data_IF_680869777003
#
_entry.id   IF_680869777003
#
_cell.length_a   1.000
_cell.length_b   1.000
_cell.length_c   1.000
_cell.angle_alpha   90.00
_cell.angle_beta   90.00
_cell.angle_gamma   90.00
#
_symmetry.space_group_name_H-M   'P 1'
#
loop_
_entity.id
_entity.type
_entity.pdbx_description
1 polymer ?
#
# COMPACT_ATOMS: atom_id res chain seq x y z
N UNK A 1 14.48 21.87 -0.84
CA UNK A 1 14.00 21.13 -2.10
C UNK A 1 13.25 19.84 -1.89
N UNK A 2 12.18 20.30 -2.19
CA UNK A 2 11.06 19.47 -2.29
C UNK A 2 11.30 17.90 -2.86
N UNK A 3 11.90 16.26 -2.65
CA UNK A 3 12.05 15.88 -3.57
C UNK A 3 10.99 15.34 -4.17
N UNK A 4 10.49 15.58 -5.25
CA UNK A 4 9.14 14.81 -6.54
C UNK A 4 9.54 13.43 -6.11
N UNK A 5 8.21 12.76 -6.20
CA UNK A 5 8.11 11.56 -5.82
C UNK A 5 8.46 10.97 -6.93
N UNK A 6 9.61 10.00 -7.03
CA UNK A 6 10.06 9.43 -8.59
C UNK A 6 9.63 8.08 -8.93
N UNK A 7 8.32 8.49 -8.43
CA UNK A 7 7.52 7.09 -9.12
C UNK A 7 6.41 7.47 -10.39
N UNK A 8 7.54 6.44 -11.42
CA UNK A 8 6.54 6.06 -12.44
C UNK A 8 5.72 5.30 -13.15
N UNK A 9 4.96 5.64 -13.79
CA UNK A 9 3.61 4.89 -14.33
C UNK A 9 3.72 4.38 -15.71
N UNK A 10 3.60 3.06 -16.07
CA UNK A 10 3.97 3.23 -17.15
C UNK A 10 2.13 2.40 -17.51
N UNK A 11 1.49 2.91 -18.16
CA UNK A 11 -0.13 2.95 -18.46
C UNK A 11 -0.45 2.62 -19.80
N UNK A 12 0.72 2.63 -20.74
CA UNK A 12 0.67 2.28 -22.18
C UNK A 12 1.38 1.30 -22.72
N UNK A 13 1.00 0.02 -23.88
CA UNK A 13 2.32 -0.97 -24.53
C UNK A 13 3.24 0.23 -24.98
N UNK A 14 4.17 -0.59 -24.57
CA UNK A 14 5.63 0.19 -25.34
C UNK A 14 6.66 -0.75 -24.46
N UNK A 15 8.34 -0.53 -24.22
CA UNK A 15 9.15 -0.94 -24.31
C UNK A 15 9.80 0.21 -23.57
N UNK A 16 10.42 -0.40 -22.12
CA UNK A 16 11.82 0.23 -21.37
C UNK A 16 13.14 -0.71 -21.83
N UNK A 17 13.91 0.71 -22.10
CA UNK A 17 15.31 0.58 -22.60
C UNK A 17 16.07 1.32 -22.11
N UNK A 18 17.59 1.04 -21.89
CA UNK A 18 18.44 1.96 -21.50
C UNK A 18 19.13 2.24 -22.56
N UNK A 19 19.40 3.64 -22.53
CA UNK A 19 20.58 4.26 -23.69
C UNK A 19 21.14 5.13 -22.56
N UNK A 20 22.45 5.19 -22.80
CA UNK A 20 23.19 5.85 -22.39
C UNK A 20 23.30 5.91 -20.41
N UNK A 21 23.27 6.74 -20.03
CA UNK A 21 22.46 6.83 -18.14
C UNK A 21 21.35 6.79 -17.93
N UNK A 22 20.52 6.95 -18.85
CA UNK A 22 18.82 6.94 -18.81
C UNK A 22 18.08 5.72 -19.39
N UNK A 23 17.10 5.95 -18.36
CA UNK A 23 16.08 4.79 -19.03
C UNK A 23 15.02 5.68 -20.34
N UNK A 24 14.49 5.04 -21.09
CA UNK A 24 13.69 5.29 -22.60
C UNK A 24 12.32 4.12 -22.07
N UNK A 25 11.22 5.45 -22.36
CA UNK A 25 10.55 4.49 -22.62
C UNK A 25 9.81 4.56 -23.66
N UNK A 26 9.86 3.69 -25.00
CA UNK A 26 9.16 3.99 -26.02
C UNK A 26 7.55 3.03 -26.35
N UNK A 27 6.40 4.41 -26.57
CA UNK A 27 5.41 3.91 -26.31
C UNK A 27 5.00 3.14 -28.32
N UNK A 28 4.28 2.17 -27.85
CA UNK A 28 3.95 1.62 -29.44
C UNK A 28 2.24 1.92 -29.46
N UNK A 29 1.83 2.25 -30.74
CA UNK A 29 0.63 2.15 -31.09
C UNK A 29 0.44 0.45 -31.43
N UNK A 30 -1.17 0.27 -31.88
CA UNK A 30 -1.88 -1.18 -31.85
C UNK A 30 -1.01 -1.75 -32.81
N UNK A 31 -0.53 -1.80 -34.10
CA UNK A 31 0.49 -2.06 -35.37
C UNK A 31 1.57 -2.69 -34.40
N UNK A 32 2.35 -2.03 -33.23
CA UNK A 32 3.81 -2.16 -32.60
C UNK A 32 4.90 -1.39 -32.95
N UNK A 33 4.29 -0.39 -33.57
CA UNK A 33 5.31 0.49 -34.22
C UNK A 33 5.79 1.54 -32.88
N UNK A 34 6.91 2.07 -33.22
CA UNK A 34 7.17 3.31 -31.79
C UNK A 34 6.68 4.67 -32.58
N UNK A 35 5.53 5.19 -31.55
CA UNK A 35 4.64 6.68 -31.72
C UNK A 35 5.12 7.31 -30.71
N UNK A 36 6.15 7.17 -29.78
CA UNK A 36 6.28 8.43 -28.69
C UNK A 36 7.30 7.49 -28.09
N UNK A 37 8.64 8.53 -27.89
CA UNK A 37 9.40 8.43 -26.39
C UNK A 37 9.74 9.37 -25.76
N UNK A 38 9.66 9.08 -24.59
CA UNK A 38 9.91 9.63 -23.43
C UNK A 38 11.24 9.27 -22.27
N UNK A 39 12.66 9.90 -22.22
CA UNK A 39 13.56 10.04 -21.28
C UNK A 39 12.85 9.78 -19.87
N UNK A 40 13.29 9.01 -19.02
CA UNK A 40 13.16 8.94 -17.53
C UNK A 40 14.90 8.91 -17.08
N UNK A 41 14.80 10.18 -16.70
CA UNK A 41 16.41 10.13 -16.04
C UNK A 41 16.69 9.67 -15.11
N UNK A 42 17.58 8.54 -14.62
CA UNK A 42 17.84 7.35 -13.47
C UNK A 42 17.69 7.95 -12.67
N UNK A 43 18.20 9.19 -12.19
CA UNK A 43 18.57 9.85 -10.73
C UNK A 43 17.06 10.02 -10.42
N UNK A 44 15.88 9.94 -11.38
CA UNK A 44 14.68 10.80 -10.52
C UNK A 44 13.79 9.64 -11.14
N UNK A 45 14.43 8.27 -10.84
CA UNK A 45 13.52 7.26 -10.83
C UNK A 45 13.34 6.53 -9.13
N UNK A 46 12.79 6.06 -8.47
CA UNK A 46 13.05 5.14 -7.40
C UNK A 46 12.04 4.21 -7.61
N UNK A 47 11.05 4.28 -8.21
CA UNK A 47 9.63 3.29 -8.51
C UNK A 47 9.33 3.06 -10.19
N UNK A 48 9.28 2.06 -10.72
CA UNK A 48 8.48 1.90 -11.90
C UNK A 48 7.39 0.79 -11.91
N UNK A 49 5.58 1.23 -11.91
CA UNK A 49 5.12 0.70 -11.74
C UNK A 49 4.10 0.04 -12.77
N UNK A 50 4.49 -1.06 -14.25
CA UNK A 50 4.41 -1.39 -15.24
C UNK A 50 2.57 -2.38 -14.89
N UNK A 51 1.66 -1.41 -15.39
CA UNK A 51 0.61 -1.56 -15.72
C UNK A 51 0.09 -2.12 -17.16
N UNK A 52 1.01 -1.85 -17.82
CA UNK A 52 0.27 -2.51 -19.25
C UNK A 52 1.44 -3.21 -19.77
N UNK A 53 1.58 -3.67 -21.55
CA UNK A 53 2.69 -4.74 -22.21
C UNK A 53 3.34 -3.86 -21.92
N UNK A 54 5.05 -4.36 -21.76
CA UNK A 54 5.78 -3.58 -21.40
C UNK A 54 6.97 -4.67 -22.13
N UNK A 55 7.74 -4.54 -22.72
CA UNK A 55 9.25 -5.28 -22.93
C UNK A 55 10.31 -4.76 -22.37
N UNK A 56 11.07 -5.57 -21.77
CA UNK A 56 12.29 -5.16 -20.80
C UNK A 56 13.12 -5.90 -20.94
N UNK A 57 14.68 -5.91 -21.36
CA UNK A 57 15.65 -6.56 -21.77
C UNK A 57 16.81 -6.70 -20.65
N UNK A 58 17.39 -7.91 -20.25
CA UNK A 58 17.92 -8.04 -18.81
C UNK A 58 19.48 -7.02 -19.09
N UNK A 59 19.80 -6.50 -19.97
CA UNK A 59 20.79 -5.53 -19.47
C UNK A 59 20.01 -4.32 -19.30
N UNK A 60 19.00 -3.57 -19.42
CA UNK A 60 18.40 -2.28 -18.63
C UNK A 60 17.36 -2.63 -17.69
N UNK A 61 16.97 -4.39 -17.14
CA UNK A 61 16.97 -4.72 -15.56
C UNK A 61 18.30 -4.60 -15.04
N UNK A 62 19.13 -4.97 -15.30
CA UNK A 62 20.69 -4.88 -14.79
C UNK A 62 21.34 -3.01 -13.95
N UNK A 63 20.90 -2.52 -15.52
CA UNK A 63 20.88 -1.32 -14.81
C UNK A 63 19.90 -0.65 -14.13
N UNK A 64 18.81 -0.94 -14.22
CA UNK A 64 17.40 -1.21 -12.95
C UNK A 64 18.29 -1.00 -11.53
N UNK A 65 18.30 -2.50 -11.60
CA UNK A 65 18.57 -2.70 -10.17
C UNK A 65 20.21 -2.12 -9.50
N UNK A 66 21.20 -1.83 -10.36
CA UNK A 66 22.42 -0.92 -10.17
C UNK A 66 22.24 0.58 -9.58
N UNK A 67 21.09 0.95 -9.92
CA UNK A 67 20.79 2.27 -9.48
C UNK A 67 19.32 2.01 -8.19
N UNK A 68 19.27 0.67 -7.83
CA UNK A 68 17.87 0.37 -6.62
C UNK A 68 16.68 1.18 -7.19
N UNK A 69 16.17 1.18 -8.48
CA UNK A 69 14.96 1.19 -9.02
C UNK A 69 14.34 -0.46 -8.90
N UNK A 70 13.24 0.08 -8.23
CA UNK A 70 12.17 -0.87 -7.99
C UNK A 70 10.96 -1.45 -9.25
N UNK A 71 10.63 -2.79 -9.46
CA UNK A 71 9.89 -2.58 -10.76
C UNK A 71 8.76 -3.48 -9.97
N UNK A 72 7.21 -3.37 -10.37
CA UNK A 72 6.00 -3.45 -9.71
C UNK A 72 5.39 -3.95 -11.18
N UNK A 73 4.85 -5.24 -11.32
CA UNK A 73 4.57 -5.83 -12.66
C UNK A 73 2.99 -5.96 -12.39
N UNK A 74 1.75 -5.25 -12.56
CA UNK A 74 0.48 -5.64 -12.99
C UNK A 74 0.02 -6.87 -14.34
N UNK A 75 -0.97 -7.65 -13.87
CA UNK A 75 -1.79 -8.27 -15.25
C UNK A 75 -2.36 -6.79 -15.54
N UNK A 76 -3.34 -6.88 -16.88
CA UNK A 76 -3.82 -6.29 -17.72
C UNK A 76 -5.35 -5.62 -16.83
N UNK A 77 -5.47 -6.56 -16.01
CA UNK A 77 -6.61 -6.69 -14.70
C UNK A 77 -6.12 -5.89 -13.86
N UNK A 78 -5.32 -5.44 -13.88
CA UNK A 78 -5.04 -4.26 -12.80
C UNK A 78 -4.68 -5.16 -11.52
N UNK A 79 -4.24 -6.44 -11.49
CA UNK A 79 -3.58 -7.59 -10.40
C UNK A 79 -2.26 -7.88 -9.87
N UNK A 80 -1.86 -7.21 -8.90
CA UNK A 80 -0.36 -7.45 -8.55
C UNK A 80 -0.01 -8.71 -9.51
N UNK A 81 1.54 -9.11 -9.84
CA UNK A 81 2.09 -10.09 -10.23
C UNK A 81 3.06 -10.10 -9.74
N UNK A 82 4.09 -9.47 -9.39
CA UNK A 82 5.08 -10.04 -8.74
C UNK A 82 6.28 -8.17 -8.64
N UNK A 83 7.26 -8.31 -8.07
CA UNK A 83 7.92 -7.15 -8.50
C UNK A 83 10.32 -8.08 -8.52
N UNK A 84 10.28 -7.00 -8.96
CA UNK A 84 11.40 -6.85 -9.30
C UNK A 84 12.64 -5.89 -8.21
N UNK A 85 13.24 -6.53 -7.53
CA UNK A 85 14.09 -5.86 -6.45
C UNK A 85 15.57 -6.07 -7.00
N UNK A 86 16.16 -5.06 -6.75
CA UNK A 86 17.50 -5.15 -6.84
C UNK A 86 18.38 -5.61 -5.70
N UNK A 87 19.19 -6.46 -6.29
CA UNK A 87 20.03 -7.51 -5.11
C UNK A 87 21.36 -6.81 -5.36
N UNK A 88 21.74 -6.00 -5.09
CA UNK A 88 23.09 -5.08 -5.04
C UNK A 88 23.54 -5.09 -3.44
N UNK A 89 25.21 -4.89 -3.65
CA UNK A 89 25.42 -4.44 -2.22
C UNK A 89 25.63 -3.18 -2.04
N UNK A 90 24.50 -2.46 -2.05
CA UNK A 90 24.45 -1.23 -2.08
C UNK A 90 22.83 -1.34 -1.10
N UNK A 91 22.25 -2.14 -1.76
CA UNK A 91 20.79 -2.69 -1.21
C UNK A 91 20.98 -2.89 0.15
N UNK A 92 20.45 -2.20 0.93
CA UNK A 92 19.73 -2.25 2.50
C UNK A 92 19.48 -3.48 2.84
N UNK A 93 19.40 -4.54 2.06
CA UNK A 93 18.39 -5.71 2.38
C UNK A 93 19.68 -6.59 2.72
N UNK A 94 19.12 -7.23 3.99
CA UNK A 94 19.10 -8.59 4.28
C UNK A 94 20.55 -8.74 5.15
N UNK A 95 20.87 -7.93 6.52
CA UNK A 95 21.14 -8.61 7.63
C UNK A 95 20.19 -9.75 8.21
N UNK A 96 21.13 -10.74 8.49
CA UNK A 96 21.18 -12.32 8.94
C UNK A 96 20.49 -11.99 10.23
N UNK A 97 21.40 -10.69 11.20
CA UNK A 97 20.88 -10.51 12.30
C UNK A 97 19.46 -9.63 12.56
N UNK A 98 18.94 -9.35 11.64
CA UNK A 98 17.65 -8.73 11.81
C UNK A 98 16.35 -9.39 11.33
N UNK A 99 16.88 -10.49 10.15
CA UNK A 99 16.03 -11.61 9.94
C UNK A 99 15.73 -12.86 11.83
N UNK A 100 16.69 -13.29 11.85
CA UNK A 100 17.14 -13.87 13.27
C UNK A 100 15.83 -13.44 14.33
N UNK A 101 16.66 -12.15 14.60
CA UNK A 101 15.50 -11.71 15.70
C UNK A 101 14.46 -11.08 15.23
N UNK A 102 13.98 -10.77 13.88
CA UNK A 102 12.14 -11.04 13.53
C UNK A 102 11.60 -12.55 13.25
N UNK A 103 12.12 -13.62 13.23
CA UNK A 103 11.92 -14.85 13.31
C UNK A 103 12.02 -15.16 14.87
N UNK A 104 12.64 -14.85 16.07
CA UNK A 104 12.59 -14.85 17.53
C UNK A 104 10.96 -14.37 18.21
N UNK A 105 11.05 -13.00 16.84
CA UNK A 105 10.04 -12.38 17.78
C UNK A 105 8.42 -12.86 17.39
N UNK A 106 8.62 -13.27 15.96
CA UNK A 106 7.50 -14.22 15.89
C UNK A 106 7.25 -15.25 16.66
N UNK A 107 8.19 -16.22 16.85
CA UNK A 107 8.25 -16.95 17.91
C UNK A 107 8.00 -17.45 19.22
N UNK A 108 8.12 -15.94 19.72
CA UNK A 108 7.50 -15.76 20.92
C UNK A 108 6.17 -15.06 21.01
N UNK A 109 5.84 -15.73 21.83
CA UNK A 109 3.74 -14.95 21.73
C UNK A 109 3.63 -13.94 22.30
N UNK A 110 4.38 -13.29 23.23
CA UNK A 110 4.18 -12.13 24.20
C UNK A 110 4.75 -11.13 22.95
N UNK A 111 5.98 -10.99 22.19
CA UNK A 111 6.56 -10.27 21.61
C UNK A 111 5.57 -9.81 19.94
N UNK A 112 4.74 -10.88 19.88
CA UNK A 112 4.04 -11.41 18.50
C UNK A 112 2.64 -10.77 18.57
N UNK A 113 2.26 -11.38 19.91
CA UNK A 113 0.77 -10.66 20.62
C UNK A 113 0.91 -8.63 20.66
N UNK A 114 2.42 -8.61 21.06
CA UNK A 114 2.53 -7.08 21.57
C UNK A 114 2.33 -6.41 19.91
N UNK A 115 3.11 -6.80 19.22
CA UNK A 115 3.20 -5.90 17.90
C UNK A 115 2.16 -6.18 17.06
N UNK A 116 1.44 -7.00 17.23
CA UNK A 116 0.06 -7.31 16.51
C UNK A 116 -0.75 -6.34 17.21
N UNK A 117 -1.16 -6.31 18.60
CA UNK A 117 -1.82 -5.31 19.16
C UNK A 117 -1.69 -4.13 19.17
N UNK A 118 -0.47 -3.32 18.92
CA UNK A 118 -0.45 -2.51 18.98
C UNK A 118 -0.63 -1.49 16.79
N UNK A 119 -0.54 -2.51 16.21
CA UNK A 119 -1.02 -2.35 14.61
C UNK A 119 -2.06 -2.26 15.07
N UNK A 120 -2.86 -3.30 15.08
CA UNK A 120 -4.66 -3.46 15.17
C UNK A 120 -5.13 -1.70 16.37
N UNK A 121 -4.35 -1.84 17.17
CA UNK A 121 -4.80 -0.37 18.17
C UNK A 121 -4.95 0.99 16.81
N UNK A 122 -3.79 1.34 16.39
CA UNK A 122 -2.87 2.19 15.39
C UNK A 122 -3.96 2.14 14.50
N UNK A 123 -5.10 1.10 13.91
CA UNK A 123 -5.54 0.72 12.87
C UNK A 123 -7.28 1.28 13.14
N UNK A 124 -7.76 1.05 14.31
CA UNK A 124 -8.38 1.68 15.29
C UNK A 124 -8.79 3.04 15.31
N UNK A 125 -7.75 3.58 15.62
CA UNK A 125 -7.81 4.95 16.10
C UNK A 125 -7.96 5.71 14.95
N UNK A 126 -7.01 5.45 13.79
CA UNK A 126 -6.97 5.72 12.88
C UNK A 126 -8.40 6.23 11.97
N UNK A 127 -8.47 4.99 12.10
CA UNK A 127 -10.33 4.42 11.37
C UNK A 127 -11.46 6.08 11.98
N UNK A 128 -11.41 5.47 13.41
CA UNK A 128 -12.22 6.32 14.48
C UNK A 128 -11.69 8.26 14.05
N UNK A 129 -10.55 8.04 13.40
CA UNK A 129 -10.01 9.86 13.57
C UNK A 129 -10.65 9.83 12.09
N UNK A 130 -10.82 9.17 11.26
CA UNK A 130 -11.51 9.36 9.59
C UNK A 130 -13.04 9.65 10.00
N UNK A 131 -13.50 8.51 10.87
CA UNK A 131 -15.13 9.43 11.24
C UNK A 131 -15.18 10.74 11.57
N UNK A 132 -14.06 11.02 12.78
CA UNK A 132 -14.32 12.01 13.54
C UNK A 132 -13.94 13.43 12.25
N UNK A 133 -12.93 13.29 11.65
CA UNK A 133 -12.70 14.13 10.39
C UNK A 133 -14.62 14.64 9.45
N UNK A 134 -15.06 13.63 9.14
CA UNK A 134 -16.37 13.33 8.66
C UNK A 134 -17.65 13.95 9.32
N UNK A 135 -17.29 14.15 10.80
CA UNK A 135 -18.61 14.05 11.88
C UNK A 135 -19.33 13.15 12.39
N UNK A 136 -19.03 12.43 11.82
CA UNK A 136 -19.55 10.92 12.30
C UNK A 136 -18.96 10.06 13.41
N UNK A 137 -19.81 10.30 14.32
CA UNK A 137 -19.61 9.51 15.62
C UNK A 137 -19.44 8.10 15.40
N UNK A 138 -18.18 8.12 16.51
CA UNK A 138 -18.04 6.41 16.12
C UNK A 138 -17.15 6.37 18.23
N UNK A 139 -17.78 5.65 18.69
CA UNK A 139 -17.14 4.88 19.90
C UNK A 139 -16.13 3.61 19.99
N UNK A 140 -14.86 4.19 19.65
CA UNK A 140 -14.05 2.76 19.70
C UNK A 140 -13.76 2.55 21.28
N UNK A 141 -14.08 2.93 22.39
CA UNK A 141 -13.67 2.76 23.23
C UNK A 141 -13.90 0.80 24.03
N UNK A 142 -14.63 0.39 23.54
CA UNK A 142 -15.36 -1.24 23.68
C UNK A 142 -14.18 -1.91 23.09
N UNK A 143 -14.17 -1.48 21.88
CA UNK A 143 -12.74 -2.27 20.95
C UNK A 143 -11.57 -2.21 21.23
N UNK A 144 -11.49 -0.88 21.48
CA UNK A 144 -9.72 -0.92 22.35
C UNK A 144 -9.46 -1.72 23.50
N UNK A 145 -10.69 -1.42 24.57
CA UNK A 145 -10.81 -2.74 26.12
C UNK A 145 -10.76 -4.01 25.25
N UNK A 146 -11.50 -4.44 24.50
CA UNK A 146 -11.26 -5.70 24.02
C UNK A 146 -9.96 -6.27 23.44
N UNK A 147 -9.54 -5.14 22.81
CA UNK A 147 -8.01 -5.32 22.00
C UNK A 147 -6.85 -5.63 23.48
N UNK A 148 -6.95 -4.66 24.60
CA UNK A 148 -5.90 -4.90 25.92
C UNK A 148 -6.37 -5.82 26.41
N UNK A 149 -7.65 -6.70 26.78
CA UNK A 149 -8.17 -7.94 26.89
C UNK A 149 -7.66 -9.36 25.95
N UNK A 150 -7.37 -9.42 24.85
CA UNK A 150 -6.80 -10.00 24.07
C UNK A 150 -5.10 -10.63 24.71
N UNK A 151 -5.37 -12.03 24.53
CA UNK A 151 -4.32 -12.29 25.04
C UNK A 151 -2.93 -13.11 23.81
N UNK A 152 -3.84 -13.44 22.96
CA UNK A 152 -3.44 -13.97 21.62
C UNK A 152 -3.54 -13.14 20.28
N UNK A 153 -2.44 -13.65 19.21
CA UNK A 153 -2.97 -13.16 17.57
C UNK A 153 -4.44 -13.14 17.46
N UNK A 154 -5.07 -14.60 17.46
CA UNK A 154 -6.33 -14.81 16.97
C UNK A 154 -7.26 -14.45 17.73
N UNK A 155 -7.01 -14.07 19.06
CA UNK A 155 -8.47 -12.94 19.66
C UNK A 155 -8.38 -11.23 19.31
N UNK A 156 -6.62 -10.80 18.81
CA UNK A 156 -6.32 -9.79 18.20
C UNK A 156 -7.51 -9.42 17.12
N UNK A 157 -6.83 -10.51 16.31
CA UNK A 157 -8.06 -10.30 14.86
C UNK A 157 -9.28 -10.55 14.84
N UNK A 158 -9.96 -11.41 16.04
CA UNK A 158 -10.97 -11.35 16.07
C UNK A 158 -11.62 -10.14 16.41
N UNK A 159 -11.18 -9.29 17.24
CA UNK A 159 -11.82 -7.79 18.00
C UNK A 159 -11.35 -6.96 16.22
N UNK A 160 -9.69 -7.15 15.92
CA UNK A 160 -9.84 -6.35 13.98
C UNK A 160 -11.69 -6.51 13.39
N UNK A 161 -11.27 -7.69 13.29
CA UNK A 161 -12.74 -8.52 12.17
C UNK A 161 -13.82 -7.66 12.72
N UNK A 162 -14.02 -7.80 13.89
CA UNK A 162 -15.50 -7.67 14.29
C UNK A 162 -15.88 -5.88 14.69
N UNK A 163 -14.28 -5.33 14.74
CA UNK A 163 -14.10 -3.61 14.53
C UNK A 163 -14.51 -3.21 13.31
N UNK A 164 -13.93 -3.62 11.96
CA UNK A 164 -13.78 -3.14 10.76
C UNK A 164 -15.03 -3.33 10.23
N UNK A 165 -16.30 -4.24 10.16
CA UNK A 165 -17.60 -4.76 10.07
C UNK A 165 -17.92 -3.33 10.56
N UNK A 166 -17.85 -3.16 11.48
CA UNK A 166 -18.91 -1.80 12.34
C UNK A 166 -17.92 -0.56 11.48
N UNK A 167 -16.68 -0.50 11.61
CA UNK A 167 -16.34 0.55 10.66
C UNK A 167 -16.74 0.73 9.11
N UNK A 168 -16.82 -0.41 8.74
CA UNK A 168 -17.07 0.21 7.37
C UNK A 168 -18.78 0.26 6.79
N UNK A 169 -19.80 -0.20 7.82
CA UNK A 169 -21.37 0.30 8.33
C UNK A 169 -21.12 2.09 8.35
N UNK A 170 -20.41 2.84 9.03
CA UNK A 170 -19.91 4.28 8.98
C UNK A 170 -19.74 4.82 7.75
N UNK A 171 -19.42 4.02 6.89
CA UNK A 171 -18.75 4.41 5.37
C UNK A 171 -20.31 5.34 4.62
N UNK A 172 -21.39 4.05 5.06
CA UNK A 172 -22.85 4.81 4.26
C UNK A 172 -23.13 6.83 5.03
N UNK A 173 -22.26 6.53 6.17
CA UNK A 173 -22.53 8.12 6.79
C UNK A 173 -21.82 9.11 5.98
N UNK A 174 -20.31 8.70 5.27
CA UNK A 174 -19.18 9.52 5.14
C UNK A 174 -19.74 9.98 3.48
N UNK A 175 -20.19 8.79 2.69
CA UNK A 175 -20.42 9.00 1.48
C UNK A 175 -21.82 9.34 1.23
N UNK A 176 -21.39 10.51 -0.06
CA UNK A 176 -22.62 11.21 -0.16
C UNK A 176 -23.48 10.63 -1.24
N UNK A 177 -22.99 9.73 -2.48
CA UNK A 177 -23.77 9.14 -3.28
C UNK A 177 -23.97 7.60 -2.52
N UNK A 178 -25.22 7.55 -2.07
CA UNK A 178 -25.66 6.41 -1.49
C UNK A 178 -26.43 5.38 -2.53
N UNK A 179 -27.04 6.12 -3.43
CA UNK A 179 -27.13 5.26 -5.22
C UNK A 179 -26.35 4.60 -5.44
N UNK A 180 -25.01 4.76 -6.11
CA UNK A 180 -23.72 4.05 -6.74
C UNK A 180 -23.44 3.50 -5.38
N UNK A 181 -23.06 3.93 -4.61
CA UNK A 181 -21.71 3.33 -3.73
C UNK A 181 -21.84 2.97 -2.30
N UNK A 182 -23.49 2.92 -1.93
CA UNK A 182 -23.55 1.74 -0.81
C UNK A 182 -22.86 0.79 -0.51
N UNK A 183 -22.29 0.65 1.01
CA UNK A 183 -21.37 -0.17 1.38
C UNK A 183 -23.04 -1.33 1.96
N UNK A 184 -22.64 -2.50 1.53
CA UNK A 184 -23.51 -3.79 2.41
C UNK A 184 -22.87 -4.80 3.27
N UNK A 185 -21.87 -5.49 2.52
CA UNK A 185 -20.86 -6.49 2.71
C UNK A 185 -19.29 -6.23 1.88
N UNK A 186 -18.36 -6.31 2.79
CA UNK A 186 -17.37 -6.58 2.42
C UNK A 186 -17.24 -8.04 1.66
N UNK A 187 -16.51 -7.64 0.02
CA UNK A 187 -16.38 -8.87 -1.08
C UNK A 187 -14.97 -8.55 -1.66
N UNK A 188 -14.42 -9.50 -1.99
CA UNK A 188 -12.95 -9.92 -2.35
C UNK A 188 -12.25 -10.08 -3.40
N UNK A 189 -13.28 -11.26 -3.74
CA UNK A 189 -12.78 -11.94 -4.63
C UNK A 189 -13.41 -12.81 -5.62
N UNK A 190 -14.00 -12.48 -6.73
CA UNK A 190 -13.87 -10.97 -7.19
C UNK A 190 -14.90 -10.28 -6.41
N UNK A 191 -14.53 -8.74 -6.19
CA UNK A 191 -15.17 -8.17 -5.89
C UNK A 191 -16.80 -7.89 -6.37
N UNK A 192 -17.91 -7.56 -5.70
CA UNK A 192 -19.07 -7.81 -6.14
C UNK A 192 -20.35 -6.70 -6.54
N UNK A 193 -19.38 -5.58 -6.30
CA UNK A 193 -19.87 -4.05 -6.69
C UNK A 193 -18.95 -3.02 -6.89
N UNK A 194 -19.09 -1.96 -7.29
CA UNK A 194 -18.33 -0.82 -7.47
C UNK A 194 -17.34 -0.33 -5.56
N UNK A 195 -18.23 0.11 -4.64
CA UNK A 195 -17.25 0.59 -3.61
C UNK A 195 -16.47 -0.87 -3.04
N UNK A 196 -16.61 -2.40 -3.57
CA UNK A 196 -15.79 -3.51 -2.74
C UNK A 196 -14.45 -3.12 -4.16
N UNK A 197 -14.96 -2.80 -5.65
CA UNK A 197 -13.92 -2.88 -5.96
C UNK A 197 -13.22 -1.75 -5.86
N UNK A 198 -13.23 -0.71 -5.91
CA UNK A 198 -12.67 0.67 -5.25
C UNK A 198 -11.62 0.30 -3.90
N UNK A 199 -12.61 -0.09 -3.14
CA UNK A 199 -11.42 -0.36 -1.71
C UNK A 199 -10.76 -1.48 -2.24
N UNK A 200 -10.66 -2.76 -3.45
CA UNK A 200 -9.83 -3.63 -3.33
C UNK A 200 -8.80 -3.33 -4.35
N UNK A 201 -9.23 -2.24 -5.32
CA UNK A 201 -7.78 -1.51 -5.97
C UNK A 201 -7.51 -0.67 -4.95
N UNK A 202 -7.51 0.74 -4.56
CA UNK A 202 -6.77 1.05 -3.52
C UNK A 202 -6.16 0.47 -2.49
N UNK A 203 -6.35 -0.79 -1.56
CA UNK A 203 -5.87 -1.35 -0.64
C UNK A 203 -4.45 -2.14 -0.97
N UNK A 204 -4.84 -2.81 -2.43
CA UNK A 204 -3.98 -3.39 -3.22
C UNK A 204 -2.65 -2.14 -3.28
N UNK A 205 -3.47 -1.24 -4.02
CA UNK A 205 -1.97 -0.30 -3.97
C UNK A 205 -1.19 0.31 -2.31
N UNK A 206 -1.88 0.40 -1.20
CA UNK A 206 -1.15 0.91 -0.08
C UNK A 206 -0.48 -0.43 0.02
N UNK A 207 -1.12 -1.97 0.13
CA UNK A 207 0.63 -3.13 0.32
C UNK A 207 1.57 -2.98 -0.35
N UNK A 208 1.14 -2.52 -2.04
CA UNK A 208 2.57 -2.48 -2.75
C UNK A 208 3.68 -1.00 -2.28
N UNK A 209 2.83 -0.05 -1.81
CA UNK A 209 4.05 1.24 -1.46
C UNK A 209 4.23 0.66 0.04
N UNK A 210 3.57 -0.61 0.91
CA UNK A 210 4.04 -0.83 2.10
C UNK A 210 5.31 -1.63 1.68
N UNK A 211 4.91 -2.33 1.18
CA UNK A 211 5.81 -3.68 0.42
C UNK A 211 7.43 -3.13 0.13
N UNK A 212 7.03 -1.99 -0.77
CA UNK A 212 8.13 -1.15 -1.57
C UNK A 212 8.75 -0.55 -0.33
N UNK A 213 8.48 0.16 0.85
CA UNK A 213 9.38 0.89 1.59
C UNK A 213 9.35 -0.54 2.91
N UNK A 214 8.95 -1.24 2.92
CA UNK A 214 9.70 -2.30 3.60
C UNK A 214 11.11 -3.04 3.04
N UNK A 215 11.02 -3.45 1.48
CA UNK A 215 12.33 -3.13 1.17
C UNK A 215 13.10 -2.49 1.14
N UNK A 216 13.00 -1.61 1.19
CA UNK A 216 14.29 -0.54 2.10
C UNK A 216 14.93 -0.33 3.84
N UNK A 217 13.88 -1.41 4.07
CA UNK A 217 14.22 -1.70 5.32
C UNK A 217 14.93 -3.19 5.50
N UNK A 218 15.89 -3.59 6.42
CA UNK A 218 16.33 -4.86 6.87
C UNK A 218 15.33 -6.13 6.76
N UNK A 219 14.29 -5.44 7.34
CA UNK A 219 13.37 -6.54 7.53
C UNK A 219 12.59 -7.20 6.33
N UNK A 220 12.25 -9.05 6.46
CA UNK A 220 12.07 -9.79 5.69
C UNK A 220 10.69 -9.47 5.56
N UNK A 221 9.85 -8.96 4.17
CA UNK A 221 8.20 -9.07 4.15
C UNK A 221 7.09 -10.43 4.38
N UNK A 222 7.90 -11.66 4.40
CA UNK A 222 7.29 -12.90 4.51
C UNK A 222 6.94 -13.05 6.06
N UNK A 223 7.63 -12.30 6.96
CA UNK A 223 7.53 -12.61 8.38
C UNK A 223 6.68 -11.00 8.99
N UNK A 224 5.23 -11.50 8.77
CA UNK A 224 4.42 -10.65 9.90
C UNK A 224 4.08 -10.71 11.39
N UNK A 225 3.23 -10.12 12.07
CA UNK A 225 3.31 -10.49 13.29
C UNK A 225 1.76 -10.28 13.60
N UNK A 226 0.97 -9.70 12.65
CA UNK A 226 -0.62 -9.77 12.78
C UNK A 226 -1.39 -11.09 11.95
N UNK A 227 -0.81 -11.14 10.60
CA UNK A 227 -0.73 -12.10 9.70
C UNK A 227 -0.77 -13.22 9.77
N UNK A 228 -0.75 -14.13 9.46
CA UNK A 228 0.04 -15.34 9.08
C UNK A 228 0.67 -15.72 8.17
N UNK A 229 1.92 -15.96 8.43
CA UNK A 229 3.03 -15.89 6.94
C UNK A 229 2.40 -17.15 6.40
N UNK A 230 1.87 -17.72 5.06
CA UNK A 230 2.10 -18.40 4.24
C UNK A 230 2.55 -18.62 2.90
N UNK A 231 2.65 -20.05 2.57
CA UNK A 231 3.27 -19.98 1.09
C UNK A 231 3.07 -18.96 0.04
N UNK A 232 2.26 -18.19 0.43
CA UNK A 232 1.49 -17.90 -0.66
C UNK A 232 1.73 -16.15 -0.79
N UNK A 233 1.83 -15.56 0.29
CA UNK A 233 1.40 -14.42 0.62
C UNK A 233 2.75 -13.68 1.65
N UNK A 234 3.38 -12.71 1.26
CA UNK A 234 4.11 -11.69 2.08
C UNK A 234 2.83 -11.31 3.63
N UNK A 235 3.58 -11.44 4.45
CA UNK A 235 2.56 -10.85 5.77
C UNK A 235 2.95 -9.60 6.04
N UNK A 236 4.13 -9.46 6.01
CA UNK A 236 4.24 -7.81 6.94
C UNK A 236 4.20 -7.05 6.59
N UNK A 237 3.54 -6.71 5.05
CA UNK A 237 3.03 -5.54 4.21
C UNK A 237 1.45 -5.24 4.74
N UNK A 238 1.02 -6.61 4.65
CA UNK A 238 -0.72 -6.30 5.00
C UNK A 238 -0.46 -6.11 6.48
N UNK A 239 0.27 -6.13 7.53
CA UNK A 239 0.44 -5.67 8.63
C UNK A 239 0.17 -4.47 8.59
N UNK A 240 1.55 -4.09 8.21
CA UNK A 240 1.65 -2.46 8.11
C UNK A 240 0.53 -1.54 7.20
N UNK A 241 -0.03 -2.27 6.49
CA UNK A 241 -0.84 -1.46 5.46
C UNK A 241 -2.13 -1.07 6.34
N UNK A 242 -2.58 -2.37 7.81
CA UNK A 242 -3.66 -2.06 8.65
C UNK A 242 -3.32 -0.75 9.23
N UNK A 243 -2.32 0.30 9.32
CA UNK A 243 -2.46 1.29 10.10
C UNK A 243 -2.43 1.95 9.07
N UNK A 244 -2.27 1.96 7.43
CA UNK A 244 -2.36 3.05 6.69
C UNK A 244 -3.49 3.38 5.55
N UNK A 245 -4.34 2.23 5.68
CA UNK A 245 -5.42 2.11 4.83
C UNK A 245 -6.24 3.01 5.64
N UNK A 246 -6.46 3.44 7.16
CA UNK A 246 -7.60 4.60 7.09
C UNK A 246 -7.08 5.78 6.48
N UNK A 247 -5.46 6.66 6.08
CA UNK A 247 -5.03 7.26 6.33
C UNK A 247 -4.69 7.34 4.71
N UNK A 248 -4.05 6.89 4.16
CA UNK A 248 -3.91 7.12 2.59
C UNK A 248 -5.01 6.41 1.56
N UNK A 249 -5.75 5.86 2.10
CA UNK A 249 -6.62 4.64 1.27
C UNK A 249 -7.91 5.32 1.62
N UNK A 250 -8.76 5.32 2.52
CA UNK A 250 -9.74 5.66 3.19
C UNK A 250 -10.32 6.86 2.53
N UNK A 251 -9.26 7.66 3.34
CA UNK A 251 -9.71 9.22 2.84
C UNK A 251 -9.46 9.53 1.46
N UNK A 252 -8.80 9.03 0.01
CA UNK A 252 -8.82 9.26 -0.93
C UNK A 252 -10.15 8.60 -1.28
N UNK A 253 -10.29 6.89 -1.28
CA UNK A 253 -11.76 6.82 -1.64
C UNK A 253 -12.79 8.13 -1.36
N UNK A 254 -12.85 8.68 0.07
CA UNK A 254 -14.25 9.46 0.39
C UNK A 254 -14.00 10.89 -0.45
N UNK A 255 -12.84 11.32 -0.63
CA UNK A 255 -12.56 12.30 -1.41
C UNK A 255 -12.94 12.26 -2.82
N UNK A 256 -12.64 11.15 -3.41
CA UNK A 256 -12.69 11.14 -4.84
C UNK A 256 -14.43 11.00 -4.76
N UNK A 257 -14.65 10.27 -3.69
CA UNK A 257 -16.29 9.91 -4.31
C UNK A 257 -17.21 11.13 -3.77
N UNK A 258 -16.77 11.59 -2.88
CA UNK A 258 -17.15 13.07 -2.54
C UNK A 258 -17.43 14.36 -3.63
N UNK A 259 -16.25 14.18 -3.90
CA UNK A 259 -15.39 15.31 -4.96
C UNK A 259 -16.43 14.90 -6.55
N UNK A 260 -16.71 13.96 -6.42
CA UNK A 260 -17.62 13.02 -7.98
C UNK A 260 -16.17 13.01 -9.22
N UNK A 261 -14.82 12.53 -8.52
CA UNK A 261 -13.88 12.63 -9.06
C UNK A 261 -14.32 11.41 -10.22
N UNK A 262 -14.84 10.22 -9.48
CA UNK A 262 -14.80 9.07 -9.79
C UNK A 262 -16.00 8.63 -9.30
N UNK A 263 -16.95 8.39 -10.14
CA UNK A 263 -18.75 8.25 -10.46
C UNK A 263 -18.88 6.85 -10.79
N UNK A 264 -19.96 6.79 -10.72
CA UNK A 264 -20.54 4.97 -11.60
C UNK A 264 -20.20 4.79 -12.76
N UNK A 265 -19.66 5.65 -13.32
CA UNK A 265 -19.72 5.56 -15.10
C UNK A 265 -18.34 5.50 -15.50
N UNK A 266 -17.05 5.50 -14.41
CA UNK A 266 -15.55 4.96 -13.98
C UNK A 266 -15.60 3.75 -14.14
N UNK A 267 -16.71 3.13 -13.89
CA UNK A 267 -16.39 1.70 -14.01
C UNK A 267 -16.92 0.58 -14.96
N UNK A 268 -16.29 -0.02 -15.12
CA UNK A 268 -16.48 -1.53 -16.54
C UNK A 268 -16.97 -2.57 -15.81
N UNK A 269 -18.32 -3.58 -16.58
CA UNK A 269 -17.96 -5.14 -16.14
C UNK A 269 -16.94 -5.76 -17.61
N UNK A 270 -16.11 -6.85 -17.26
CA UNK A 270 -15.79 -7.24 -17.76
C UNK A 270 -15.41 -9.36 -17.20
N UNK A 271 -15.86 -9.60 -18.61
CA UNK A 271 -16.24 -11.14 -17.78
C UNK A 271 -16.89 -11.07 -16.23
N UNK A 272 -17.78 -10.62 -16.38
CA UNK A 272 -18.39 -10.83 -14.56
C UNK A 272 -17.58 -10.08 -13.91
N UNK A 273 -16.44 -9.52 -13.73
CA UNK A 273 -15.95 -8.34 -12.75
C UNK A 273 -16.04 -7.23 -12.72
N UNK A 274 -15.97 -6.62 -11.62
CA UNK A 274 -16.33 -4.96 -12.04
C UNK A 274 -14.89 -4.18 -11.79
N UNK A 275 -14.12 -3.43 -13.01
CA UNK A 275 -13.08 -2.76 -13.17
C UNK A 275 -13.41 -1.23 -13.27
N UNK A 276 -11.95 -0.60 -12.92
CA UNK A 276 -12.14 0.77 -13.51
C UNK A 276 -11.85 0.88 -15.01
N UNK A 277 -12.54 1.50 -15.10
CA UNK A 277 -11.69 2.37 -16.86
C UNK A 277 -10.93 2.89 -16.80
N UNK A 278 -9.33 2.99 -18.27
CA UNK A 278 -8.03 3.53 -18.05
C UNK A 278 -8.01 4.68 -17.56
N UNK A 279 -9.04 5.45 -17.48
CA UNK A 279 -9.13 6.92 -17.41
C UNK A 279 -9.23 6.91 -15.87
N UNK A 280 -10.39 6.34 -15.48
CA UNK A 280 -10.36 6.52 -14.03
C UNK A 280 -9.07 6.09 -13.24
N UNK A 281 -8.44 5.03 -13.72
CA UNK A 281 -7.24 4.35 -13.12
C UNK A 281 -6.43 5.34 -13.24
N UNK A 282 -6.28 6.07 -13.85
CA UNK A 282 -5.03 7.21 -14.14
C UNK A 282 -5.24 8.19 -13.07
N UNK A 283 -6.26 8.52 -13.09
CA UNK A 283 -7.03 9.22 -12.12
C UNK A 283 -6.71 9.24 -10.78
N UNK A 284 -7.28 7.89 -10.32
CA UNK A 284 -6.69 7.35 -8.97
C UNK A 284 -5.06 7.30 -8.66
N UNK A 285 -4.08 6.68 -9.56
CA UNK A 285 -2.85 7.14 -9.67
C UNK A 285 -2.37 8.31 -9.49
N UNK A 286 -2.51 8.99 -10.00
CA UNK A 286 -1.92 10.46 -10.33
C UNK A 286 -2.56 11.04 -8.26
N UNK A 287 -3.82 10.55 -8.25
CA UNK A 287 -4.37 10.93 -6.93
C UNK A 287 -3.72 10.56 -5.69
N UNK A 288 -3.05 9.03 -5.64
CA UNK A 288 -2.29 8.47 -4.97
C UNK A 288 -1.35 9.03 -5.04
N UNK A 289 -0.17 9.16 -6.12
CA UNK A 289 1.20 9.55 -5.65
C UNK A 289 0.63 11.07 -5.41
N UNK A 290 0.38 11.85 -5.67
CA UNK A 290 0.34 13.05 -4.83
C UNK A 290 -0.11 12.96 -3.93
N UNK A 291 -0.71 11.99 -2.66
CA UNK A 291 -1.00 12.13 -1.76
C UNK A 291 0.47 11.22 -0.69
N UNK A 292 0.77 10.42 -1.53
CA UNK A 292 2.42 9.78 -1.01
C UNK A 292 3.27 10.70 -0.62
N UNK A 293 3.46 11.80 -1.94
CA UNK A 293 4.56 12.82 -1.65
C UNK A 293 3.94 14.25 -0.74
N UNK A 294 2.82 14.12 -0.31
CA UNK A 294 2.30 15.24 0.73
C UNK A 294 3.36 14.97 1.89
N UNK A 295 3.60 15.73 2.85
CA UNK A 295 4.45 16.13 3.71
C UNK A 295 3.81 16.35 4.99
N UNK A 296 4.12 15.34 6.63
CA UNK A 296 3.94 15.75 8.08
C UNK A 296 4.73 16.19 8.09
N UNK A 297 4.53 16.85 9.49
CA UNK A 297 5.54 17.39 10.28
C UNK A 297 5.83 16.10 11.13
N UNK A 298 6.86 15.43 11.66
CA UNK A 298 6.39 14.30 12.69
C UNK A 298 8.08 14.66 13.52
N UNK A 299 7.73 14.57 14.52
CA UNK A 299 9.61 15.02 15.31
C UNK A 299 9.97 15.90 15.16
N UNK A 300 9.35 17.10 14.76
CA UNK A 300 9.99 18.19 14.27
C UNK A 300 10.87 17.88 13.21
N UNK A 301 10.52 17.30 12.09
CA UNK A 301 10.79 16.71 10.61
C UNK A 301 9.50 16.71 9.88
N UNK A 302 9.85 16.76 8.68
CA UNK A 302 8.95 16.81 7.23
C UNK A 302 9.17 16.07 6.77
N UNK A 303 7.88 15.22 6.71
CA UNK A 303 8.07 13.57 6.66
C UNK A 303 7.42 13.37 4.94
N UNK A 304 7.47 12.74 3.86
CA UNK A 304 6.15 12.34 3.21
C UNK A 304 5.90 11.09 3.54
N UNK A 305 4.64 10.82 3.46
CA UNK A 305 3.96 9.38 3.75
C UNK A 305 4.45 8.20 3.42
N UNK A 306 5.43 7.95 2.37
CA UNK A 306 6.36 7.03 2.01
C UNK A 306 7.68 6.86 2.94
N UNK A 307 8.17 8.12 3.45
CA UNK A 307 8.91 7.96 4.96
C UNK A 307 8.47 7.68 6.62
N UNK A 308 7.06 8.46 6.35
CA UNK A 308 6.25 7.45 7.28
C UNK A 308 5.87 5.99 7.48
N UNK A 309 5.72 5.45 6.39
CA UNK A 309 5.48 3.95 6.38
C UNK A 309 7.20 3.59 6.25
N UNK A 310 7.88 3.96 5.85
CA UNK A 310 9.42 3.51 6.16
C UNK A 310 9.77 3.60 7.72
N UNK A 311 9.93 4.45 8.41
CA UNK A 311 9.54 5.17 9.90
C UNK A 311 9.00 3.62 10.34
N UNK A 312 7.73 3.70 10.41
CA UNK A 312 6.93 2.61 11.00
C UNK A 312 7.66 1.52 10.46
N UNK A 313 7.86 0.68 9.82
CA UNK A 313 8.96 -0.36 9.59
C UNK A 313 10.08 -0.76 10.21
N UNK A 314 10.68 0.75 10.72
CA UNK A 314 11.96 0.62 11.30
C UNK A 314 11.69 0.97 12.42
N UNK A 315 10.46 1.28 13.51
CA UNK A 315 10.03 1.26 14.30
C UNK A 315 9.88 -0.24 15.00
N UNK A 316 9.06 -1.22 13.97
CA UNK A 316 9.24 -2.34 14.28
C UNK A 316 10.48 -2.99 14.19
N UNK A 317 11.56 -3.13 13.81
CA UNK A 317 12.93 -3.23 13.86
C UNK A 317 13.56 -3.07 14.68
N UNK A 318 13.39 -2.00 14.95
CA UNK A 318 13.77 -1.76 16.41
C UNK A 318 13.58 -2.41 17.93
N UNK A 319 11.98 -2.35 17.51
CA UNK A 319 11.35 -3.06 18.58
C UNK A 319 12.20 -4.67 18.69
N UNK A 320 12.14 -5.56 17.63
CA UNK A 320 12.71 -6.69 17.43
C UNK A 320 14.34 -7.08 17.53
N UNK A 321 14.86 -6.21 17.40
CA UNK A 321 16.23 -6.08 17.60
C UNK A 321 16.95 -5.75 18.59
N UNK A 322 16.61 -4.68 19.18
CA UNK A 322 16.76 -3.30 20.37
C UNK A 322 16.00 -3.58 21.66
N UNK A 323 14.80 -4.40 21.57
CA UNK A 323 13.26 -4.00 22.49
C UNK A 323 13.38 -2.67 23.04
N UNK A 324 13.57 -1.57 22.04
CA UNK A 324 12.79 -0.05 21.97
C UNK A 324 11.45 -0.72 21.99
N UNK A 325 10.25 0.19 22.75
CA UNK A 325 8.94 -0.03 22.99
C UNK A 325 8.34 0.61 21.26
N UNK A 326 7.76 0.15 20.78
CA UNK A 326 6.39 0.11 19.32
C UNK A 326 5.50 0.66 19.87
N UNK A 327 5.35 1.49 19.43
CA UNK A 327 3.66 2.20 19.14
C UNK A 327 3.39 2.31 17.78
N UNK A 328 2.21 2.11 17.01
CA UNK A 328 1.77 2.01 15.72
C UNK A 328 1.26 3.30 15.82
N UNK A 329 1.83 4.10 14.61
CA UNK A 329 1.39 4.97 13.69
C UNK A 329 -0.11 5.51 14.14
N UNK A 330 0.33 6.77 15.13
CA UNK A 330 -1.38 7.59 14.21
C UNK A 330 -1.70 8.97 14.00
N UNK A 331 -3.11 9.17 13.08
CA UNK A 331 -2.79 10.05 12.42
C UNK A 331 -3.65 11.04 13.21
N UNK A 332 -4.11 11.97 14.33
CA UNK A 332 -4.71 12.54 15.27
C UNK A 332 -4.62 13.91 15.35
#
# INVERSE_FOLDING_TARGET
MQKSDRTHFILSAGRLRRQDNNIYFDKFDDAGAVVASKILPINAIDEIYILAKVQIDTYTMAFLADNNVLLHVFSPYQSFRGNFYPNTSNSVNKSGFVLLNQVRAFDDPLKRAYIAREITRAHILNDAANCKRHGVKFDVSPHIEALNAAEDVPAIMAVEGAFQKLYYEKWNEIIADQKSFKFTVRSKRPPADKINSFISYVNTRIYNVCLSEIYKTELDPCIGFLHEPNYRVLSLHLDLAEIFKPILGDTLIFSMLNKKEITAKDFQTDAGRIKFSNDAVQKIELKMIARLGETISLGGRDLTWRQVIRREANQIKKYVCEGAPYEGFRWG
#
